data_IF_056904190670
#
_entry.id   IF_056904190670
#
_cell.length_a   1.000
_cell.length_b   1.000
_cell.length_c   1.000
_cell.angle_alpha   90.00
_cell.angle_beta   90.00
_cell.angle_gamma   90.00
#
_symmetry.space_group_name_H-M   'P 1'
#
loop_
_entity.id
_entity.type
_entity.pdbx_description
1 polymer ?
#
# COMPACT_ATOMS: atom_id res chain seq x y z
N UNK A 1 1.70 -3.06 -4.43
CA UNK A 1 2.56 -4.38 -4.40
C UNK A 1 3.73 -3.55 -5.62
N UNK A 2 4.82 -3.16 -4.85
CA UNK A 2 6.12 -2.65 -6.15
C UNK A 2 7.05 -4.23 -6.17
N UNK A 3 6.36 -5.36 -6.56
CA UNK A 3 6.92 -6.94 -7.02
C UNK A 3 8.26 -6.58 -8.18
N UNK A 4 8.85 -5.41 -8.80
CA UNK A 4 9.49 -5.01 -9.59
C UNK A 4 10.81 -4.76 -8.89
N UNK A 5 10.34 -3.97 -7.42
CA UNK A 5 11.69 -3.92 -6.73
C UNK A 5 11.84 -5.09 -5.30
N UNK A 6 11.29 -6.06 -5.40
CA UNK A 6 11.65 -7.14 -4.77
C UNK A 6 12.52 -7.88 -5.73
N UNK A 7 12.08 -7.71 -7.32
CA UNK A 7 13.00 -8.70 -8.28
C UNK A 7 14.20 -7.86 -8.61
N UNK A 8 14.30 -6.94 -8.68
CA UNK A 8 15.23 -5.41 -9.44
C UNK A 8 15.93 -5.05 -8.20
N UNK A 9 15.74 -5.06 -6.96
CA UNK A 9 16.46 -4.79 -5.83
C UNK A 9 17.04 -5.81 -5.15
N UNK A 10 16.62 -6.89 -5.18
CA UNK A 10 16.87 -8.35 -4.57
C UNK A 10 18.16 -8.36 -5.65
N UNK A 11 18.27 -8.75 -6.57
CA UNK A 11 19.12 -9.04 -7.48
C UNK A 11 20.37 -7.90 -7.68
N UNK A 12 19.68 -6.50 -7.94
CA UNK A 12 20.99 -5.40 -7.46
C UNK A 12 21.74 -5.38 -6.29
N UNK A 13 20.94 -6.05 -4.95
CA UNK A 13 21.69 -6.01 -3.77
C UNK A 13 22.55 -7.14 -3.65
N UNK A 14 22.25 -9.00 -4.18
CA UNK A 14 23.39 -9.64 -4.33
C UNK A 14 24.04 -9.53 -5.52
N UNK A 15 24.13 -8.91 -6.04
CA UNK A 15 25.39 -8.83 -7.44
C UNK A 15 26.25 -7.36 -6.93
N UNK A 16 25.50 -7.17 -5.49
CA UNK A 16 26.58 -5.85 -5.19
C UNK A 16 26.05 -4.30 -5.75
N UNK A 17 25.42 -4.22 -6.50
CA UNK A 17 24.92 -2.98 -7.15
C UNK A 17 24.33 -2.50 -6.21
N UNK A 18 25.07 -1.88 -5.06
CA UNK A 18 24.16 -1.18 -4.49
C UNK A 18 23.37 0.39 -5.10
N UNK A 19 24.27 0.81 -5.46
CA UNK A 19 23.67 1.99 -5.96
C UNK A 19 22.50 2.14 -6.64
N UNK A 20 22.63 0.78 -7.35
CA UNK A 20 21.63 0.45 -8.70
C UNK A 20 20.55 0.05 -7.15
N UNK A 21 20.44 -0.32 -6.22
CA UNK A 21 18.91 -0.68 -5.41
C UNK A 21 18.40 0.66 -5.22
N UNK A 22 19.34 1.99 -4.64
CA UNK A 22 18.99 3.09 -4.34
C UNK A 22 17.85 3.68 -5.61
N UNK A 23 18.62 3.63 -6.69
CA UNK A 23 18.16 3.87 -8.03
C UNK A 23 16.97 3.27 -8.47
N UNK A 24 16.74 2.29 -8.21
CA UNK A 24 15.30 1.00 -8.57
C UNK A 24 14.45 1.98 -7.11
N UNK A 25 14.56 1.86 -6.22
CA UNK A 25 13.80 3.11 -5.30
C UNK A 25 13.35 3.94 -5.26
N UNK A 26 14.28 4.79 -5.59
CA UNK A 26 13.60 6.22 -6.01
C UNK A 26 12.66 5.98 -7.46
N UNK A 27 13.17 5.10 -8.44
CA UNK A 27 12.68 4.81 -9.72
C UNK A 27 10.97 4.41 -9.25
N UNK A 28 10.53 3.57 -8.42
CA UNK A 28 9.78 3.30 -7.77
C UNK A 28 8.66 4.38 -7.12
N UNK A 29 8.95 4.76 -6.00
CA UNK A 29 8.52 6.27 -5.84
C UNK A 29 8.10 6.92 -6.69
N UNK A 30 9.19 7.59 -7.48
CA UNK A 30 8.20 8.67 -8.93
C UNK A 30 7.10 7.80 -9.67
N UNK A 31 7.23 6.13 -10.20
CA UNK A 31 6.36 5.75 -11.06
C UNK A 31 5.01 5.12 -10.26
N UNK A 32 5.28 5.42 -8.73
CA UNK A 32 4.20 4.96 -8.05
C UNK A 32 3.41 6.26 -7.75
N UNK A 33 4.02 7.01 -7.49
CA UNK A 33 3.62 8.41 -7.35
C UNK A 33 2.43 9.21 -8.43
N UNK A 34 3.21 8.78 -9.58
CA UNK A 34 2.87 9.54 -10.70
C UNK A 34 1.39 8.28 -11.22
N UNK A 35 1.33 6.94 -10.85
CA UNK A 35 0.05 6.04 -11.06
C UNK A 35 -1.07 6.67 -9.56
N UNK A 36 -0.10 7.29 -8.77
CA UNK A 36 -1.48 7.93 -7.61
C UNK A 36 -2.04 9.14 -8.04
N UNK A 37 -1.62 9.53 -9.38
CA UNK A 37 -2.68 10.92 -9.57
C UNK A 37 -3.60 10.67 -10.35
N UNK A 38 -3.59 9.67 -11.39
CA UNK A 38 -5.10 9.01 -11.56
C UNK A 38 -5.71 8.33 -10.78
N UNK A 39 -5.81 7.58 -10.04
CA UNK A 39 -6.11 6.98 -9.35
C UNK A 39 -6.80 8.07 -8.00
N UNK A 40 -6.17 9.25 -7.19
CA UNK A 40 -6.72 10.23 -7.13
C UNK A 40 -7.93 10.90 -8.07
N UNK A 41 -7.46 11.43 -9.17
CA UNK A 41 -8.62 12.09 -9.96
C UNK A 41 -10.00 11.36 -9.68
N UNK A 42 -9.69 9.59 -10.29
CA UNK A 42 -10.64 8.95 -10.16
C UNK A 42 -11.61 8.52 -8.65
N UNK A 43 -11.05 8.55 -7.62
CA UNK A 43 -11.50 8.46 -6.07
C UNK A 43 -12.51 10.11 -6.32
N UNK A 44 -12.04 11.55 -6.61
CA UNK A 44 -13.02 12.41 -6.60
C UNK A 44 -13.94 12.37 -7.11
N UNK A 45 -14.46 11.18 -8.17
CA UNK A 45 -15.39 11.47 -8.83
C UNK A 45 -16.24 9.90 -8.78
N UNK A 46 -15.97 9.56 -7.63
CA UNK A 46 -16.04 7.89 -6.73
C UNK A 46 -18.09 8.13 -6.40
N UNK A 47 -18.34 9.49 -6.36
CA UNK A 47 -20.01 9.74 -6.12
C UNK A 47 -20.84 9.28 -7.80
N UNK A 48 -20.19 9.87 -8.47
CA UNK A 48 -20.61 9.87 -10.05
C UNK A 48 -20.62 8.24 -10.26
N UNK A 49 -19.26 7.68 -10.12
CA UNK A 49 -19.39 6.22 -10.85
C UNK A 49 -19.69 5.71 -10.01
N UNK A 50 -20.35 5.27 -8.64
CA UNK A 50 -21.42 4.48 -7.88
C UNK A 50 -22.87 4.82 -8.45
N UNK A 51 -22.85 5.87 -8.24
CA UNK A 51 -24.76 6.70 -8.88
C UNK A 51 -24.81 5.78 -10.28
N UNK A 52 -23.35 5.48 -11.42
CA UNK A 52 -23.86 5.19 -12.93
C UNK A 52 -23.93 3.54 -12.50
N UNK A 53 -23.48 3.04 -11.56
CA UNK A 53 -23.58 1.60 -11.30
C UNK A 53 -24.42 1.38 -10.58
N UNK A 54 -25.70 2.50 -10.07
CA UNK A 54 -26.83 2.11 -9.58
C UNK A 54 -26.59 1.83 -8.24
N UNK A 55 -26.18 2.43 -7.89
CA UNK A 55 -25.66 2.10 -6.16
C UNK A 55 -26.61 3.57 -5.23
N UNK A 56 -26.76 3.70 -3.96
CA UNK A 56 -27.81 4.81 -3.69
C UNK A 56 -26.74 6.19 -4.14
N UNK A 57 -27.39 7.05 -3.84
CA UNK A 57 -26.93 8.06 -3.85
C UNK A 57 -26.08 9.07 -2.59
N UNK A 58 -26.94 8.94 -1.42
CA UNK A 58 -26.26 8.80 -0.25
C UNK A 58 -25.31 7.89 0.29
N UNK A 59 -25.31 7.12 -0.14
CA UNK A 59 -24.14 6.39 0.12
C UNK A 59 -23.05 6.51 -0.72
N UNK A 60 -23.25 6.81 -2.06
CA UNK A 60 -22.23 7.16 -3.27
C UNK A 60 -21.29 8.06 -2.38
N UNK A 61 -22.05 8.87 -2.00
CA UNK A 61 -21.66 10.32 -1.14
C UNK A 61 -20.61 10.35 -0.53
N UNK A 62 -21.33 9.59 0.90
CA UNK A 62 -20.28 8.97 2.02
C UNK A 62 -18.74 8.17 1.35
N UNK A 63 -19.14 7.75 0.32
CA UNK A 63 -17.94 6.86 0.10
C UNK A 63 -17.23 7.59 -0.77
N UNK A 64 -17.41 8.53 -1.36
CA UNK A 64 -16.42 9.79 -2.32
C UNK A 64 -15.75 10.47 -1.16
N UNK A 65 -16.94 11.14 -0.11
CA UNK A 65 -16.06 11.79 0.77
C UNK A 65 -14.56 11.25 1.66
N UNK A 66 -15.01 9.49 1.66
CA UNK A 66 -13.99 8.93 2.87
C UNK A 66 -12.84 8.04 1.62
N UNK A 67 -12.93 8.47 0.13
CA UNK A 67 -12.01 8.49 -0.90
C UNK A 67 -11.49 9.96 -0.61
N UNK A 68 -11.68 10.33 -0.75
CA UNK A 68 -10.87 11.81 -0.73
C UNK A 68 -9.94 12.04 0.25
N UNK A 69 -10.55 11.66 1.23
CA UNK A 69 -9.97 11.77 2.33
C UNK A 69 -8.63 10.74 2.77
N UNK A 70 -8.65 9.46 2.17
CA UNK A 70 -7.74 8.58 1.92
C UNK A 70 -7.27 8.86 1.04
N UNK A 71 -6.59 10.07 -0.23
CA UNK A 71 -5.99 10.59 -1.05
C UNK A 71 -4.48 10.80 -0.36
N UNK A 72 -4.20 11.34 0.54
CA UNK A 72 -3.16 11.33 0.97
C UNK A 72 -1.90 10.50 1.68
N UNK A 73 -3.25 9.36 2.18
CA UNK A 73 -2.57 7.50 2.29
C UNK A 73 -2.03 6.98 1.33
N UNK A 74 -2.61 7.46 -0.41
CA UNK A 74 -2.37 6.91 -1.08
C UNK A 74 -0.37 6.78 -1.32
N UNK A 75 -0.55 8.31 -1.59
CA UNK A 75 0.49 8.99 -1.53
C UNK A 75 1.66 8.47 -0.70
N UNK A 76 1.18 7.94 0.72
CA UNK A 76 2.18 7.81 1.73
C UNK A 76 2.47 5.93 1.57
N UNK A 77 1.35 4.86 1.08
CA UNK A 77 1.48 4.23 0.73
C UNK A 77 2.03 3.79 -0.15
N UNK A 78 2.20 4.42 -1.38
CA UNK A 78 3.09 4.78 -2.61
C UNK A 78 4.67 4.67 -2.19
N UNK A 79 4.99 5.71 -1.22
CA UNK A 79 6.35 5.91 -0.69
C UNK A 79 6.52 4.46 0.20
N UNK A 80 6.40 4.44 1.49
CA UNK A 80 6.30 3.22 2.33
C UNK A 80 6.13 1.92 1.56
N UNK A 81 5.49 1.42 0.54
CA UNK A 81 5.69 -0.17 -0.13
C UNK A 81 7.60 0.38 -0.99
N UNK A 82 8.15 1.19 -1.52
CA UNK A 82 9.35 1.76 -1.80
C UNK A 82 10.02 1.04 -0.95
N UNK A 83 10.14 1.89 0.38
CA UNK A 83 10.93 1.79 1.15
C UNK A 83 10.69 0.62 1.85
N UNK A 84 9.82 -0.73 2.11
CA UNK A 84 9.51 -1.55 2.55
C UNK A 84 10.86 -2.10 1.55
N UNK A 85 10.18 -2.10 0.67
CA UNK A 85 11.50 -3.17 -0.12
C UNK A 85 12.71 -3.24 -0.67
N UNK A 86 13.18 -1.62 -0.39
CA UNK A 86 14.55 -1.19 -0.25
C UNK A 86 15.15 -1.68 1.17
N UNK A 87 14.62 -1.61 2.04
CA UNK A 87 14.93 -2.37 3.29
C UNK A 87 15.06 -4.19 3.37
N UNK A 88 13.56 -4.63 2.35
CA UNK A 88 13.67 -5.97 2.63
C UNK A 88 14.87 -6.65 1.85
N UNK A 89 14.93 -6.21 0.36
CA UNK A 89 16.23 -6.53 -0.25
C UNK A 89 17.64 -6.44 0.19
N UNK A 90 17.72 -5.88 1.85
CA UNK A 90 19.20 -5.80 2.25
C UNK A 90 18.68 -6.78 3.40
N UNK A 91 17.84 -7.56 3.70
CA UNK A 91 17.47 -8.22 5.08
C UNK A 91 17.38 -7.58 6.10
N UNK A 92 16.93 -5.67 6.20
CA UNK A 92 17.39 -5.65 6.88
C UNK A 92 15.51 -5.06 7.64
N UNK A 93 15.14 -6.17 8.69
CA UNK A 93 14.36 -6.54 9.16
C UNK A 93 13.79 -5.95 10.32
N UNK A 94 14.71 -5.92 11.16
CA UNK A 94 14.34 -5.06 12.71
C UNK A 94 14.10 -3.68 12.46
N UNK A 95 14.43 -3.00 11.34
CA UNK A 95 13.92 -0.98 11.58
C UNK A 95 12.01 -1.42 10.84
N UNK A 96 12.01 -2.59 9.95
CA UNK A 96 10.44 -2.79 9.32
C UNK A 96 9.43 -3.13 10.36
N UNK A 97 10.32 -3.50 11.25
CA UNK A 97 9.23 -4.64 12.66
C UNK A 97 9.31 -3.31 13.77
N UNK A 98 10.25 -2.72 13.72
CA UNK A 98 10.33 -1.81 14.85
C UNK A 98 8.91 -0.55 14.39
N UNK A 99 9.60 0.15 12.81
CA UNK A 99 8.59 0.91 12.17
C UNK A 99 7.18 0.46 12.33
N UNK A 100 7.08 -0.64 12.46
CA UNK A 100 5.73 -1.02 12.07
C UNK A 100 4.78 -1.41 13.18
N UNK A 101 5.99 -1.64 14.21
CA UNK A 101 5.33 -1.98 15.44
C UNK A 101 4.86 -0.46 16.74
N UNK A 102 6.12 0.36 15.90
CA UNK A 102 5.27 1.79 16.58
C UNK A 102 4.55 2.67 16.04
N UNK A 103 4.16 2.54 14.62
CA UNK A 103 3.11 2.97 14.06
C UNK A 103 1.87 2.10 14.40
N UNK A 104 1.29 1.23 14.72
CA UNK A 104 0.73 0.22 15.58
C UNK A 104 0.29 0.73 16.61
N UNK A 105 1.09 1.11 17.50
CA UNK A 105 1.40 2.23 18.69
C UNK A 105 0.28 3.62 18.47
N UNK A 106 0.98 4.02 17.55
CA UNK A 106 0.45 5.53 17.35
C UNK A 106 -1.05 5.53 16.82
N UNK A 107 -1.23 4.19 15.55
CA UNK A 107 -2.21 4.60 14.73
C UNK A 107 -3.69 4.26 15.68
N UNK A 108 -3.55 3.06 16.80
CA UNK A 108 -4.89 2.58 17.58
C UNK A 108 -5.35 3.98 18.38
N UNK A 109 -4.50 4.71 19.39
CA UNK A 109 -4.97 6.13 19.99
C UNK A 109 -5.42 7.07 18.87
N UNK A 110 -4.89 7.39 18.02
CA UNK A 110 -5.23 8.11 16.89
C UNK A 110 -6.47 7.91 16.36
N UNK A 111 -6.88 6.52 15.78
CA UNK A 111 -8.15 5.82 15.71
C UNK A 111 -9.39 6.45 16.65
N UNK A 112 -8.67 6.19 18.35
CA UNK A 112 -9.96 6.32 19.25
C UNK A 112 -10.45 7.58 19.56
N UNK A 113 -9.22 8.82 19.42
CA UNK A 113 -9.55 10.09 19.78
C UNK A 113 -10.05 10.62 18.07
N UNK A 114 -9.69 10.27 17.36
CA UNK A 114 -10.34 10.76 15.67
C UNK A 114 -11.98 10.28 15.47
N UNK A 115 -12.07 9.21 15.72
CA UNK A 115 -13.01 8.52 15.41
C UNK A 115 -14.19 8.94 16.98
N UNK A 116 -14.11 8.91 18.06
CA UNK A 116 -14.86 8.60 18.99
C UNK A 116 -14.75 10.47 20.08
N UNK A 117 -13.54 11.26 19.91
CA UNK A 117 -13.67 12.39 21.01
C UNK A 117 -13.94 13.31 20.34
N UNK A 118 -13.60 13.31 18.69
CA UNK A 118 -13.89 14.03 17.85
C UNK A 118 -15.01 14.13 16.78
N UNK A 119 -15.98 14.81 16.26
CA UNK A 119 -16.75 15.15 15.47
C UNK A 119 -16.64 14.30 14.27
N UNK A 120 -15.60 13.80 13.82
CA UNK A 120 -15.15 13.15 12.45
C UNK A 120 -15.58 12.01 11.81
N UNK A 121 -16.18 11.78 12.96
CA UNK A 121 -16.69 9.76 12.73
C UNK A 121 -15.72 8.98 11.72
N UNK A 122 -16.13 8.41 10.30
CA UNK A 122 -15.42 7.94 9.21
C UNK A 122 -14.15 8.70 8.67
N UNK A 123 -14.48 9.86 9.08
CA UNK A 123 -13.22 10.77 8.14
C UNK A 123 -12.46 10.60 8.99
N UNK A 124 -12.64 10.64 10.43
CA UNK A 124 -11.54 10.48 11.19
C UNK A 124 -10.71 9.50 11.05
N UNK A 125 -10.78 7.90 10.82
CA UNK A 125 -10.52 6.49 10.76
C UNK A 125 -9.35 7.07 9.53
N UNK A 126 -10.17 7.17 8.01
CA UNK A 126 -9.27 7.86 7.09
C UNK A 126 -7.88 8.74 7.45
N UNK A 127 -8.15 9.65 8.11
CA UNK A 127 -7.19 10.96 8.69
C UNK A 127 -6.33 9.92 9.71
N UNK A 128 -7.02 8.93 10.49
CA UNK A 128 -6.38 8.24 11.66
C UNK A 128 -5.00 7.29 10.67
N UNK A 129 -5.84 6.56 9.34
CA UNK A 129 -5.15 5.82 8.65
C UNK A 129 -3.69 6.80 7.82
N UNK A 130 -4.40 7.83 7.08
CA UNK A 130 -3.02 8.71 6.62
C UNK A 130 -1.89 9.51 7.47
N UNK A 131 -2.23 9.46 8.52
CA UNK A 131 -1.10 9.94 9.53
C UNK A 131 -0.34 8.70 10.24
N UNK A 132 -0.75 7.55 11.03
CA UNK A 132 -0.08 6.29 10.79
C UNK A 132 0.81 6.11 9.39
N UNK A 133 0.25 6.41 8.36
CA UNK A 133 0.93 5.69 7.09
C UNK A 133 2.21 6.81 6.78
N UNK A 134 2.08 7.90 6.96
CA UNK A 134 3.12 9.60 6.78
C UNK A 134 3.83 8.68 8.27
N UNK A 135 3.73 8.52 9.69
CA UNK A 135 4.65 8.32 10.48
C UNK A 135 5.27 7.23 10.16
N UNK A 136 4.93 6.48 9.77
CA UNK A 136 5.89 4.93 9.50
C UNK A 136 6.92 5.38 8.16
N UNK A 137 6.25 5.96 6.95
CA UNK A 137 7.14 7.06 5.50
C UNK A 137 8.68 7.94 6.78
N UNK A 138 8.04 8.14 6.99
CA UNK A 138 8.59 9.50 7.83
C UNK A 138 9.91 8.70 8.86
N UNK A 139 9.62 8.06 10.05
CA UNK A 139 10.18 7.27 10.45
C UNK A 139 11.71 6.45 9.56
N UNK A 140 11.05 5.22 9.17
CA UNK A 140 12.10 4.79 7.61
C UNK A 140 13.09 5.54 6.48
N UNK A 141 11.86 7.09 6.40
CA UNK A 141 13.06 7.53 5.75
C UNK A 141 13.98 8.22 6.65
N UNK A 142 13.96 8.64 7.77
CA UNK A 142 14.94 8.75 9.03
C UNK A 142 15.97 7.80 8.98
N UNK A 143 15.83 6.27 9.13
CA UNK A 143 16.30 5.50 9.14
C UNK A 143 17.42 5.47 7.73
N UNK A 144 16.85 5.36 6.57
CA UNK A 144 17.86 5.35 5.62
C UNK A 144 18.49 6.41 5.22
N UNK A 145 18.26 7.39 6.06
CA UNK A 145 19.18 8.90 5.42
C UNK A 145 19.79 8.99 6.53
N UNK A 146 19.71 8.37 7.90
CA UNK A 146 20.89 8.61 9.16
C UNK A 146 21.66 7.83 8.94
N UNK A 147 21.17 6.31 9.23
CA UNK A 147 21.83 4.61 9.29
C UNK A 147 23.03 4.92 8.29
N UNK A 148 24.19 4.58 9.58
CA UNK A 148 25.24 4.02 8.82
C UNK A 148 25.02 2.55 7.64
N UNK A 149 24.10 1.96 7.97
CA UNK A 149 23.74 0.70 7.09
C UNK A 149 23.41 0.64 5.68
N UNK A 150 22.71 2.26 5.63
CA UNK A 150 22.25 2.39 4.36
C UNK A 150 22.86 3.63 3.56
N UNK A 151 24.34 3.46 4.19
CA UNK A 151 24.97 4.90 3.37
C UNK A 151 25.49 4.29 1.89
N UNK A 152 25.67 3.09 1.45
CA UNK A 152 26.38 2.38 0.20
C UNK A 152 24.75 2.41 -0.68
N UNK A 153 23.66 2.57 -0.50
CA UNK A 153 22.68 2.18 -0.51
C UNK A 153 21.23 3.44 -0.81
N UNK A 154 21.92 4.22 -0.15
CA UNK A 154 21.06 5.48 -0.42
C UNK A 154 21.52 6.51 -1.29
N UNK A 155 22.47 6.08 -1.64
CA UNK A 155 23.52 6.95 -2.77
C UNK A 155 22.73 7.04 -4.33
N UNK A 156 22.43 8.05 -5.00
CA UNK A 156 21.48 7.75 -6.21
C UNK A 156 22.30 9.19 -7.04
N UNK A 157 22.27 8.49 -8.54
CA UNK A 157 22.16 9.66 -9.63
C UNK A 157 21.24 9.39 -9.69
N UNK A 158 20.21 10.95 -9.77
CA UNK A 158 19.29 11.39 -11.08
C UNK A 158 18.57 10.75 -12.35
N UNK A 159 19.89 10.99 -12.95
CA UNK A 159 19.88 10.63 -14.61
C UNK A 159 19.72 9.19 -14.31
N UNK A 160 20.11 8.15 -13.94
CA UNK A 160 19.78 6.95 -13.89
C UNK A 160 18.59 5.91 -13.22
N UNK A 161 17.69 7.21 -12.62
CA UNK A 161 16.31 6.86 -11.76
C UNK A 161 15.51 7.01 -13.25
N UNK A 162 15.45 8.38 -13.72
CA UNK A 162 14.63 8.74 -14.66
C UNK A 162 14.84 7.10 -16.47
N UNK A 163 16.59 6.74 -16.42
CA UNK A 163 16.69 6.07 -17.16
C UNK A 163 16.22 4.19 -16.97
N UNK A 164 15.78 4.35 -15.14
CA UNK A 164 15.38 2.57 -15.16
C UNK A 164 13.92 2.61 -14.94
N UNK A 165 13.15 3.67 -15.47
CA UNK A 165 11.54 3.70 -15.37
C UNK A 165 11.17 2.89 -16.46
N UNK A 166 11.64 2.22 -17.53
CA UNK A 166 11.25 1.98 -18.16
C UNK A 166 11.49 0.03 -17.95
N UNK A 167 12.45 -0.18 -16.94
CA UNK A 167 13.10 -1.67 -16.65
C UNK A 167 12.05 -1.93 -15.90
N UNK A 168 11.93 -0.74 -14.62
CA UNK A 168 10.86 -1.01 -13.72
C UNK A 168 9.40 -1.36 -14.12
N UNK A 169 9.08 -0.53 -14.92
CA UNK A 169 7.64 -0.79 -15.33
C UNK A 169 7.44 -2.04 -16.46
N UNK A 170 8.66 -2.73 -16.78
CA UNK A 170 8.49 -4.15 -17.21
C UNK A 170 8.08 -5.36 -16.43
N UNK A 171 8.61 -4.84 -15.01
CA UNK A 171 8.28 -5.57 -14.13
C UNK A 171 7.03 -5.58 -13.11
N UNK A 172 6.83 -4.16 -12.98
CA UNK A 172 5.89 -3.67 -12.32
C UNK A 172 4.50 -3.80 -13.03
N UNK A 173 4.23 -3.75 -14.01
CA UNK A 173 2.87 -4.23 -14.72
C UNK A 173 2.59 -4.95 -14.63
N UNK A 174 3.35 -6.52 -14.70
CA UNK A 174 2.42 -8.15 -14.41
C UNK A 174 2.41 -8.08 -13.02
N UNK A 175 3.17 -7.41 -11.99
CA UNK A 175 3.07 -7.64 -10.60
C UNK A 175 1.64 -7.15 -10.18
N UNK A 176 1.70 -5.52 -10.44
CA UNK A 176 0.37 -4.98 -10.47
C UNK A 176 -0.86 -5.62 -11.11
N UNK A 177 -0.93 -6.21 -12.12
CA UNK A 177 -1.89 -6.85 -12.78
C UNK A 177 -2.47 -8.21 -11.77
N UNK A 178 -1.21 -8.91 -11.73
CA UNK A 178 -1.12 -10.28 -11.08
C UNK A 178 -2.04 -9.81 -9.73
N UNK A 179 -1.90 -8.73 -8.52
CA UNK A 179 -2.21 -8.21 -7.49
C UNK A 179 -3.47 -7.80 -7.49
N UNK A 180 -3.96 -7.42 -8.97
CA UNK A 180 -5.20 -6.42 -8.82
C UNK A 180 -6.35 -7.32 -9.63
N UNK A 181 -5.66 -8.56 -10.12
CA UNK A 181 -6.81 -9.63 -10.48
C UNK A 181 -7.13 -10.55 -9.18
N UNK A 182 -6.18 -11.11 -8.39
CA UNK A 182 -6.52 -11.87 -6.93
C UNK A 182 -7.29 -11.02 -6.32
N UNK A 183 -6.91 -9.79 -5.98
CA UNK A 183 -8.00 -8.90 -4.85
C UNK A 183 -9.55 -8.59 -5.41
N UNK A 184 -9.68 -8.47 -7.08
CA UNK A 184 -10.82 -8.44 -7.69
C UNK A 184 -11.48 -9.24 -7.65
N UNK A 185 -10.76 -10.77 -7.35
CA UNK A 185 -11.58 -11.94 -7.63
C UNK A 185 -11.80 -11.68 -6.57
N UNK A 186 -11.74 -11.81 -5.03
CA UNK A 186 -12.49 -11.88 -3.89
C UNK A 186 -13.06 -10.57 -3.68
N UNK A 187 -13.24 -9.28 -4.13
CA UNK A 187 -14.63 -8.49 -4.41
C UNK A 187 -15.29 -8.72 -4.98
N UNK A 188 -15.39 -9.85 -6.35
CA UNK A 188 -16.41 -10.28 -7.14
C UNK A 188 -17.34 -11.46 -6.26
N UNK A 189 -16.27 -12.45 -5.34
CA UNK A 189 -16.43 -13.26 -5.18
C UNK A 189 -17.87 -12.66 -3.76
N UNK A 190 -17.26 -11.76 -2.97
CA UNK A 190 -17.89 -10.85 -2.25
C UNK A 190 -19.16 -10.90 -2.80
N UNK A 191 -19.48 -9.44 -3.77
CA UNK A 191 -20.54 -9.12 -4.50
C UNK A 191 -21.41 -10.24 -5.19
N UNK A 192 -21.28 -11.63 -5.76
CA UNK A 192 -21.91 -12.52 -5.84
C UNK A 192 -22.70 -13.02 -4.78
N UNK A 193 -22.28 -13.30 -3.45
CA UNK A 193 -22.84 -14.25 -2.78
C UNK A 193 -23.78 -13.29 -2.25
N UNK A 194 -23.70 -12.04 -2.17
CA UNK A 194 -25.11 -10.82 -1.96
C UNK A 194 -26.48 -11.28 -3.08
N UNK A 195 -26.07 -11.90 -4.11
CA UNK A 195 -27.35 -12.35 -4.80
C UNK A 195 -28.06 -14.02 -4.83
N UNK A 196 -27.15 -14.68 -3.86
CA UNK A 196 -27.39 -15.87 -3.65
C UNK A 196 -29.08 -16.03 -2.57
N UNK A 197 -29.67 -16.61 -2.72
CA UNK A 197 -31.13 -16.65 -1.98
C UNK A 197 -31.02 -16.50 -0.63
N UNK A 198 -29.91 -16.81 0.38
CA UNK A 198 -29.66 -16.04 1.44
C UNK A 198 -28.21 -15.36 1.82
N UNK A 199 -28.88 -13.93 0.76
CA UNK A 199 -27.70 -13.27 0.97
C UNK A 199 -26.66 -12.78 2.45
N UNK A 200 -27.81 -12.87 3.07
CA UNK A 200 -27.17 -12.48 4.71
C UNK A 200 -26.16 -13.57 4.80
N UNK A 201 -26.76 -14.65 4.90
CA UNK A 201 -26.05 -15.98 5.73
C UNK A 201 -24.81 -16.21 5.08
N UNK A 202 -25.08 -16.27 3.46
CA UNK A 202 -23.54 -16.68 2.71
C UNK A 202 -22.70 -15.67 2.42
N UNK A 203 -23.07 -14.20 2.47
CA UNK A 203 -22.38 -13.41 2.04
C UNK A 203 -21.67 -13.46 3.88
N UNK A 204 -22.56 -13.73 4.52
CA UNK A 204 -21.49 -13.34 6.27
C UNK A 204 -20.51 -14.81 6.24
N UNK A 205 -21.10 -15.64 5.71
CA UNK A 205 -20.13 -17.11 6.01
C UNK A 205 -18.97 -16.77 4.66
N UNK A 206 -19.27 -15.91 4.00
CA UNK A 206 -17.81 -15.85 2.77
C UNK A 206 -17.17 -14.38 3.49
N UNK A 207 -17.50 -13.93 4.08
CA UNK A 207 -16.60 -12.90 5.06
C UNK A 207 -16.12 -13.52 6.00
N UNK A 208 -16.18 -14.36 6.78
CA UNK A 208 -15.62 -15.05 7.74
C UNK A 208 -14.65 -16.35 7.04
N UNK A 209 -14.83 -16.70 6.10
CA UNK A 209 -13.56 -17.48 5.13
C UNK A 209 -12.85 -16.56 4.71
N UNK A 210 -13.28 -15.26 3.72
CA UNK A 210 -12.05 -14.09 3.61
C UNK A 210 -11.36 -13.92 4.52
N UNK A 211 -12.26 -13.45 5.65
CA UNK A 211 -10.93 -12.78 7.12
C UNK A 211 -9.82 -14.21 7.61
N UNK A 212 -10.36 -15.58 7.18
CA UNK A 212 -9.79 -16.45 7.97
C UNK A 212 -8.85 -16.51 6.81
N UNK A 213 -8.84 -16.89 5.21
CA UNK A 213 -7.63 -17.17 4.39
C UNK A 213 -6.73 -15.62 4.76
N UNK A 214 -6.88 -14.20 5.24
CA UNK A 214 -6.81 -12.96 5.19
C UNK A 214 -5.45 -13.39 6.17
N UNK A 215 -6.05 -13.74 7.75
CA UNK A 215 -5.07 -13.96 8.74
C UNK A 215 -4.04 -15.40 7.98
N UNK A 216 -4.27 -16.23 7.62
CA UNK A 216 -3.26 -17.28 7.01
C UNK A 216 -2.36 -16.81 6.42
N UNK A 217 -2.78 -15.44 5.29
CA UNK A 217 -2.10 -15.58 4.01
C UNK A 217 -0.42 -14.80 4.32
N UNK A 218 -1.09 -14.33 5.79
CA UNK A 218 0.54 -13.76 5.92
C UNK A 218 1.85 -14.12 6.56
N UNK A 219 1.49 -15.45 7.10
CA UNK A 219 2.89 -16.52 7.19
C UNK A 219 3.21 -16.75 6.43
N UNK A 220 2.52 -17.77 5.23
CA UNK A 220 3.39 -17.64 3.55
C UNK A 220 3.61 -16.69 2.74
N UNK A 221 3.31 -15.67 3.01
CA UNK A 221 4.27 -14.65 2.41
C UNK A 221 4.97 -13.81 2.92
N UNK A 222 4.74 -14.08 4.61
CA UNK A 222 6.14 -13.66 5.13
C UNK A 222 7.57 -14.53 5.33
N UNK A 223 7.36 -16.13 4.77
CA UNK A 223 8.18 -16.79 4.44
C UNK A 223 8.31 -16.75 3.24
N UNK A 224 8.03 -16.43 1.96
CA UNK A 224 8.40 -15.79 0.24
C UNK A 224 8.69 -15.15 0.65
N UNK A 225 8.58 -13.45 1.50
CA UNK A 225 9.17 -12.73 1.22
C UNK A 225 10.75 -12.45 1.88
N UNK A 226 11.07 -13.73 2.99
CA UNK A 226 12.07 -14.20 3.45
C UNK A 226 13.64 -14.79 2.37
N UNK A 227 12.86 -15.74 1.83
CA UNK A 227 13.61 -16.21 0.89
C UNK A 227 14.68 -15.55 -0.48
#
# INVERSE_FOLDING_TARGET
>A
MAGALETLGGQAYGAEQYQKLGTYTYCSILSLITICLPVSLFWIFMDEFLIFMGQDPQISHVASIYSIWLIPALFADAILQSLVRYFQSQSQILPLFLSSCATICFHVPLCWVLVHKTNLGYVGAALAITLALWFNVIVLGFYMRWSASCESTRTVIVGDVFASIKEFLSFALPSAVMCCLEWWSFELLVLLSGLLPDSELETSVLSICLSTTSLHYFVPYGVGAAA
#
